data_IF_017093286781
#
_entry.id   IF_017093286781
#
_cell.length_a   1.000
_cell.length_b   1.000
_cell.length_c   1.000
_cell.angle_alpha   90.00
_cell.angle_beta   90.00
_cell.angle_gamma   90.00
#
_symmetry.space_group_name_H-M   'P 1'
#
loop_
_entity.id
_entity.type
_entity.pdbx_description
1 polymer ?
#
# COMPACT_ATOMS: atom_id res chain seq x y z
N UNK A 1 -19.32 -8.81 -8.01
CA UNK A 1 -17.85 -8.64 -9.24
C UNK A 1 -18.26 -8.01 -10.36
N UNK A 2 -17.75 -7.26 -10.57
CA UNK A 2 -18.15 -6.39 -12.09
C UNK A 2 -17.53 -7.15 -13.29
N UNK A 3 -18.50 -7.01 -14.31
CA UNK A 3 -18.71 -8.08 -15.57
C UNK A 3 -17.61 -8.75 -16.08
N UNK A 4 -16.54 -7.08 -16.54
CA UNK A 4 -15.11 -7.41 -17.12
C UNK A 4 -14.31 -8.61 -16.11
N UNK A 5 -14.67 -8.92 -14.58
CA UNK A 5 -14.05 -9.67 -13.59
C UNK A 5 -14.52 -10.99 -14.02
N UNK A 6 -15.98 -11.38 -14.19
CA UNK A 6 -16.86 -12.32 -14.85
C UNK A 6 -16.35 -13.28 -16.00
N UNK A 7 -16.01 -12.49 -17.18
CA UNK A 7 -15.65 -12.50 -18.56
C UNK A 7 -14.48 -13.22 -18.44
N UNK A 8 -13.52 -12.23 -17.43
CA UNK A 8 -11.80 -13.23 -17.29
C UNK A 8 -11.82 -14.26 -16.65
N UNK A 9 -12.84 -15.19 -15.73
CA UNK A 9 -12.95 -15.81 -14.70
C UNK A 9 -13.30 -16.43 -16.27
N UNK A 10 -14.40 -16.79 -16.78
CA UNK A 10 -15.26 -17.73 -17.98
C UNK A 10 -13.99 -17.84 -18.88
N UNK A 11 -13.43 -17.06 -19.36
CA UNK A 11 -12.30 -17.25 -20.21
C UNK A 11 -11.05 -18.31 -19.41
N UNK A 12 -11.07 -18.57 -18.54
CA UNK A 12 -10.08 -19.28 -17.44
C UNK A 12 -8.77 -18.64 -17.09
N UNK A 13 -8.92 -17.41 -17.71
CA UNK A 13 -7.17 -16.70 -17.65
C UNK A 13 -6.84 -16.37 -16.20
N UNK A 14 -7.52 -16.43 -15.43
CA UNK A 14 -7.47 -16.09 -13.85
C UNK A 14 -6.66 -17.01 -13.12
N UNK A 15 -5.20 -17.81 -13.81
CA UNK A 15 -4.27 -18.40 -13.58
C UNK A 15 -3.25 -17.54 -13.09
N UNK A 16 -2.27 -18.17 -12.22
CA UNK A 16 -1.29 -17.22 -10.82
C UNK A 16 -0.05 -18.93 -10.92
N UNK A 17 1.07 -18.33 -11.36
CA UNK A 17 2.76 -18.95 -10.78
C UNK A 17 2.80 -18.11 -10.05
N UNK A 18 4.21 -18.71 -9.00
CA UNK A 18 4.76 -18.17 -8.30
C UNK A 18 5.71 -17.18 -8.98
N UNK A 19 6.66 -16.04 -8.06
CA UNK A 19 7.50 -15.49 -8.69
C UNK A 19 8.96 -16.43 -9.54
N UNK A 20 9.28 -15.94 -10.14
CA UNK A 20 10.10 -16.25 -11.60
C UNK A 20 11.37 -16.48 -10.51
N UNK A 21 11.93 -16.80 -10.93
CA UNK A 21 14.33 -16.77 -10.26
C UNK A 21 14.33 -15.52 -10.89
N UNK A 22 14.82 -15.20 -11.87
CA UNK A 22 15.56 -14.05 -12.92
C UNK A 22 14.85 -14.07 -13.84
N UNK A 23 15.04 -12.37 -14.40
CA UNK A 23 15.24 -11.66 -15.59
C UNK A 23 16.38 -12.59 -16.42
N UNK A 24 15.96 -12.38 -18.02
CA UNK A 24 17.46 -12.34 -18.89
C UNK A 24 17.13 -11.16 -19.79
N UNK A 25 17.86 -11.04 -20.98
CA UNK A 25 17.44 -9.86 -22.10
C UNK A 25 15.97 -9.81 -22.58
N UNK A 26 15.13 -10.99 -22.72
CA UNK A 26 13.67 -11.36 -23.20
C UNK A 26 13.18 -12.11 -22.77
N UNK A 27 13.93 -13.25 -21.92
CA UNK A 27 12.84 -14.27 -20.89
C UNK A 27 12.75 -14.33 -19.24
N UNK A 28 12.16 -15.11 -19.04
CA UNK A 28 12.03 -15.15 -17.53
C UNK A 28 12.38 -16.89 -17.20
N UNK A 29 13.37 -16.75 -15.88
CA UNK A 29 13.48 -18.26 -15.79
C UNK A 29 12.89 -18.48 -14.46
N UNK A 30 12.07 -19.73 -15.00
CA UNK A 30 11.01 -20.25 -13.87
C UNK A 30 11.43 -20.86 -12.68
N UNK A 31 11.32 -21.16 -11.43
CA UNK A 31 12.05 -21.99 -10.64
C UNK A 31 12.29 -23.55 -11.10
N UNK A 32 11.35 -24.61 -11.78
CA UNK A 32 11.86 -25.29 -12.30
C UNK A 32 12.89 -25.41 -13.57
N UNK A 33 13.08 -24.12 -13.95
CA UNK A 33 14.33 -23.84 -14.87
C UNK A 33 13.87 -23.72 -16.26
N UNK A 34 12.32 -23.76 -16.35
CA UNK A 34 11.92 -23.34 -17.51
C UNK A 34 12.03 -22.12 -17.79
N UNK A 35 12.10 -21.62 -19.34
CA UNK A 35 12.47 -19.75 -19.97
C UNK A 35 11.48 -19.87 -20.61
N UNK A 36 10.73 -19.04 -20.30
CA UNK A 36 9.20 -18.13 -21.29
C UNK A 36 10.03 -16.69 -21.98
N UNK A 37 9.64 -16.74 -23.04
CA UNK A 37 9.70 -15.36 -23.85
C UNK A 37 9.02 -14.41 -23.51
N UNK A 38 9.31 -12.95 -23.17
CA UNK A 38 8.24 -12.08 -22.52
C UNK A 38 8.47 -10.60 -23.47
N UNK A 39 7.60 -9.90 -24.18
CA UNK A 39 8.05 -8.64 -24.63
C UNK A 39 7.42 -7.50 -23.67
N UNK A 40 6.87 -7.80 -22.60
CA UNK A 40 6.40 -6.89 -21.37
C UNK A 40 5.79 -7.26 -20.30
N UNK A 41 6.01 -6.76 -19.12
CA UNK A 41 5.90 -6.87 -17.94
C UNK A 41 5.36 -5.64 -17.50
N UNK A 42 3.81 -6.31 -16.72
CA UNK A 42 3.01 -5.38 -16.22
C UNK A 42 3.35 -5.28 -14.57
N UNK A 43 3.68 -4.26 -13.84
CA UNK A 43 4.18 -4.80 -12.55
C UNK A 43 3.05 -4.13 -11.60
N UNK A 44 2.23 -4.88 -11.05
CA UNK A 44 1.26 -5.23 -10.22
C UNK A 44 1.23 -5.30 -8.56
N UNK A 45 2.21 -4.93 -8.39
CA UNK A 45 3.37 -4.93 -7.31
C UNK A 45 3.26 -4.25 -6.07
N UNK A 46 2.13 -3.30 -6.39
CA UNK A 46 1.28 -2.12 -5.25
C UNK A 46 2.22 -1.36 -5.39
N UNK A 47 2.15 -0.17 -3.96
CA UNK A 47 2.44 1.28 -3.55
C UNK A 47 3.47 0.99 -2.21
N UNK A 48 4.69 2.21 -2.14
CA UNK A 48 4.75 2.49 -1.09
C UNK A 48 4.24 3.61 -0.65
N UNK A 49 3.47 4.21 0.80
CA UNK A 49 3.31 5.24 1.15
C UNK A 49 3.89 6.61 0.44
N UNK A 50 3.80 7.62 0.51
CA UNK A 50 4.61 8.78 -0.57
C UNK A 50 4.54 9.49 1.19
N UNK A 51 5.64 9.44 1.48
CA UNK A 51 6.43 9.99 2.81
C UNK A 51 7.36 10.87 2.73
N UNK A 52 8.30 10.97 1.16
CA UNK A 52 8.99 12.06 0.72
C UNK A 52 9.24 13.70 1.51
N UNK A 53 8.21 13.47 1.80
CA UNK A 53 8.40 15.16 2.87
C UNK A 53 8.07 14.95 4.07
N UNK A 54 8.54 14.05 4.44
CA UNK A 54 8.83 13.48 6.09
C UNK A 54 10.46 13.35 6.30
N UNK A 55 10.93 13.17 5.18
CA UNK A 55 12.44 12.32 5.68
C UNK A 55 13.29 13.43 6.32
N UNK A 56 13.22 14.32 6.58
CA UNK A 56 13.96 15.24 7.40
C UNK A 56 13.70 15.45 8.73
N UNK A 57 12.28 14.52 9.21
CA UNK A 57 11.85 14.57 10.56
C UNK A 57 12.55 13.15 11.27
N UNK A 58 13.31 11.73 10.29
CA UNK A 58 13.41 11.24 10.54
C UNK A 58 12.43 9.87 11.40
N UNK A 59 11.34 9.59 10.75
CA UNK A 59 10.36 8.98 11.30
C UNK A 59 9.88 7.90 10.90
N UNK A 60 10.52 7.91 9.23
CA UNK A 60 10.67 6.52 8.52
C UNK A 60 11.06 5.64 8.73
N UNK A 61 10.30 4.45 8.77
CA UNK A 61 10.51 3.23 9.42
C UNK A 61 11.12 2.28 7.98
N UNK A 62 12.53 1.38 8.47
CA UNK A 62 12.91 0.19 7.06
C UNK A 62 11.63 -0.18 6.25
N UNK A 63 10.38 -0.34 6.44
CA UNK A 63 9.14 -0.83 5.65
C UNK A 63 8.42 0.49 5.02
N UNK A 64 8.86 1.64 5.10
CA UNK A 64 8.62 2.98 4.71
C UNK A 64 7.18 2.73 5.16
N UNK A 65 6.87 2.82 6.48
CA UNK A 65 5.89 3.42 6.91
C UNK A 65 6.04 4.23 8.15
N UNK A 66 5.15 4.89 9.03
CA UNK A 66 5.15 5.84 10.16
C UNK A 66 4.83 5.32 11.64
N UNK A 67 5.83 5.10 12.67
CA UNK A 67 4.71 4.15 13.97
C UNK A 67 4.06 5.19 14.26
N UNK A 68 2.40 4.85 14.17
CA UNK A 68 1.49 5.33 14.50
C UNK A 68 0.52 4.78 15.66
N UNK A 69 0.19 5.24 16.49
CA UNK A 69 -1.16 4.80 16.98
C UNK A 69 -2.44 5.48 16.68
N UNK A 70 -3.60 4.81 16.28
CA UNK A 70 -4.78 5.39 15.50
C UNK A 70 -4.42 6.70 14.12
N UNK A 71 -3.20 6.89 14.02
CA UNK A 71 -2.95 7.97 12.41
C UNK A 71 -1.97 8.23 13.17
N UNK A 72 -1.89 8.54 14.60
CA UNK A 72 -1.25 10.05 15.31
C UNK A 72 0.35 8.98 15.10
N UNK A 73 1.24 9.95 14.61
CA UNK A 73 2.80 9.46 14.89
C UNK A 73 3.13 9.39 16.26
N UNK A 74 3.73 8.47 17.11
CA UNK A 74 4.43 7.84 18.13
C UNK A 74 5.77 9.28 18.37
N UNK A 75 6.29 9.32 17.40
CA UNK A 75 7.66 9.88 17.28
C UNK A 75 7.49 12.20 17.37
N UNK A 76 6.61 12.15 17.01
CA UNK A 76 6.07 13.68 16.32
C UNK A 76 4.69 14.07 17.02
N UNK A 77 4.47 14.99 18.02
CA UNK A 77 3.18 15.12 18.86
C UNK A 77 2.30 15.72 18.06
N UNK A 78 2.56 16.65 16.99
CA UNK A 78 1.74 17.38 15.96
C UNK A 78 1.20 16.67 14.97
N UNK A 79 1.71 15.22 14.48
CA UNK A 79 2.03 15.11 13.29
C UNK A 79 0.52 13.56 12.90
N UNK A 80 0.10 13.73 12.29
CA UNK A 80 -1.09 12.60 12.10
C UNK A 80 -1.06 11.95 10.30
N UNK A 81 -1.09 10.54 9.95
CA UNK A 81 -1.03 9.94 8.83
C UNK A 81 -2.57 9.34 8.39
N UNK A 82 -2.76 9.71 7.48
CA UNK A 82 -4.44 9.30 6.91
C UNK A 82 -4.57 8.49 5.58
N UNK A 83 -4.82 8.11 6.00
CA UNK A 83 -5.62 6.91 4.22
C UNK A 83 -4.70 6.38 3.76
N UNK A 84 -3.25 6.03 4.44
CA UNK A 84 -1.82 5.61 3.76
C UNK A 84 -2.17 3.96 3.51
N UNK A 85 -3.19 3.40 4.59
CA UNK A 85 -3.33 1.85 4.14
C UNK A 85 -3.88 1.21 5.68
N UNK A 86 -3.73 -0.15 5.81
CA UNK A 86 -4.29 -0.46 7.05
C UNK A 86 -3.67 -0.11 8.16
N UNK A 87 -2.08 0.14 8.28
CA UNK A 87 -0.99 0.67 9.43
C UNK A 87 -1.65 2.16 9.29
N UNK A 88 -2.07 3.21 9.25
CA UNK A 88 -3.27 4.25 9.44
C UNK A 88 -4.45 3.80 9.78
N UNK A 89 -4.92 2.84 9.96
CA UNK A 89 -6.18 2.26 10.40
C UNK A 89 -6.86 1.36 8.95
N UNK A 90 -7.75 0.54 9.49
CA UNK A 90 -8.33 -0.74 8.81
C UNK A 90 -8.83 -0.10 8.07
N UNK A 91 -8.98 -0.58 6.51
CA UNK A 91 -9.81 -0.27 5.28
C UNK A 91 -9.16 1.31 4.85
N UNK A 92 -8.56 2.30 5.86
CA UNK A 92 -8.42 3.62 5.31
C UNK A 92 -7.74 3.92 3.92
N UNK A 93 -7.27 3.26 2.95
CA UNK A 93 -6.93 3.48 1.79
C UNK A 93 -8.25 3.47 0.81
N UNK A 94 -9.34 3.16 1.60
CA UNK A 94 -10.66 3.18 0.21
C UNK A 94 -11.37 4.22 0.54
N UNK A 95 -12.25 4.31 -0.11
CA UNK A 95 -13.56 5.53 -0.58
C UNK A 95 -13.93 5.72 0.92
N UNK A 96 -14.84 4.54 1.05
CA UNK A 96 -15.67 4.13 2.02
C UNK A 96 -14.93 3.76 3.81
N UNK A 97 -13.80 3.41 3.81
CA UNK A 97 -13.13 3.50 5.03
C UNK A 97 -13.02 4.57 5.89
N UNK A 98 -11.98 5.57 4.56
CA UNK A 98 -11.56 6.71 5.28
C UNK A 98 -11.96 7.48 6.46
N UNK A 99 -12.86 7.89 5.76
CA UNK A 99 -14.22 8.64 6.36
C UNK A 99 -14.10 8.48 8.09
N UNK A 100 -14.04 7.07 8.60
CA UNK A 100 -14.23 6.89 10.14
C UNK A 100 -12.59 7.66 10.25
N UNK A 101 -11.51 6.86 9.88
CA UNK A 101 -10.35 7.57 10.42
C UNK A 101 -10.27 8.98 10.43
N UNK A 102 -10.45 9.14 9.47
CA UNK A 102 -10.22 11.24 8.91
C UNK A 102 -11.03 11.36 9.87
N UNK A 103 -12.05 11.34 10.74
CA UNK A 103 -13.19 12.02 11.44
C UNK A 103 -12.23 11.97 12.71
N UNK A 104 -11.84 10.43 13.45
CA UNK A 104 -11.19 10.55 14.69
C UNK A 104 -10.01 11.12 14.63
N UNK A 105 -9.23 11.14 13.57
CA UNK A 105 -7.68 12.10 13.56
C UNK A 105 -8.40 13.41 13.68
N UNK A 106 -9.16 14.58 13.11
CA UNK A 106 -10.14 15.51 13.26
C UNK A 106 -10.47 15.55 14.34
N UNK A 107 -10.96 14.88 15.42
CA UNK A 107 -11.21 15.00 16.77
C UNK A 107 -10.51 14.95 17.62
N UNK A 108 -9.33 14.29 17.43
CA UNK A 108 -7.92 14.17 17.87
C UNK A 108 -7.07 15.30 18.11
N UNK A 109 -7.54 15.92 16.59
CA UNK A 109 -6.57 17.26 16.45
C UNK A 109 -7.27 18.26 16.76
N UNK A 110 -8.55 18.61 17.30
CA UNK A 110 -9.54 19.49 17.64
C UNK A 110 -8.84 19.21 19.26
N UNK A 111 -9.03 18.55 19.57
CA UNK A 111 -8.82 17.73 21.25
C UNK A 111 -7.11 18.11 21.27
N UNK A 112 -6.77 17.98 20.63
CA UNK A 112 -4.67 18.53 20.76
C UNK A 112 -4.55 20.04 20.71
N UNK A 113 -5.01 20.89 20.09
CA UNK A 113 -5.09 22.33 19.84
C UNK A 113 -5.79 22.94 21.16
N UNK A 114 -7.18 22.09 21.59
CA UNK A 114 -7.82 22.50 22.57
C UNK A 114 -6.61 22.77 24.18
N UNK A 115 -5.81 21.97 23.92
CA UNK A 115 -5.07 21.61 25.07
C UNK A 115 -3.50 22.17 25.05
N UNK A 116 -3.82 23.14 24.06
CA UNK A 116 -1.89 23.96 23.91
C UNK A 116 -2.03 25.50 24.56
#
# INVERSE_FOLDING_TARGET
MIDSVKEARERGVLKSRPPFKKFTSNTVIWPDDSEQSIDAVIWCTGFKASLNHLKNLDIIEANHTVSVDNGRSVKVDNLWLVGYGDWTGMASATIIGVSRTARATADEISMYLANL
#
